data_IF_366730506644
#
_entry.id   IF_366730506644
#
_cell.length_a   1.000
_cell.length_b   1.000
_cell.length_c   1.000
_cell.angle_alpha   90.00
_cell.angle_beta   90.00
_cell.angle_gamma   90.00
#
_symmetry.space_group_name_H-M   'P 1'
#
loop_
_entity.id
_entity.type
_entity.pdbx_description
1 polymer ?
2 water ?
#
# COMPACT_ATOMS: atom_id res chain seq x y z
N UNK A 22 8.49 -11.37 24.96
CA UNK A 22 8.59 -10.04 24.38
C UNK A 22 9.02 -10.14 22.91
N UNK A 23 10.03 -10.97 22.62
CA UNK A 23 10.53 -11.10 21.25
C UNK A 23 9.43 -11.60 20.32
N UNK A 24 9.29 -10.94 19.16
CA UNK A 24 8.16 -11.13 18.25
C UNK A 24 8.64 -11.70 16.93
N UNK A 25 7.81 -12.58 16.35
CA UNK A 25 8.04 -13.11 15.01
C UNK A 25 7.38 -12.16 14.00
N UNK A 26 8.22 -11.38 13.29
CA UNK A 26 7.78 -10.36 12.34
C UNK A 26 7.59 -11.00 10.97
N UNK A 27 6.35 -11.11 10.52
CA UNK A 27 6.06 -11.74 9.23
C UNK A 27 5.61 -10.72 8.20
N UNK A 28 5.96 -9.45 8.39
CA UNK A 28 5.57 -8.38 7.49
C UNK A 28 6.76 -7.62 6.91
N UNK A 29 7.78 -7.36 7.73
CA UNK A 29 8.80 -6.39 7.37
C UNK A 29 9.76 -6.95 6.32
N UNK A 30 10.19 -6.08 5.42
CA UNK A 30 11.47 -6.26 4.73
C UNK A 30 12.18 -4.92 4.71
N UNK A 31 13.38 -4.91 5.27
CA UNK A 31 14.15 -3.70 5.50
C UNK A 31 15.35 -3.66 4.56
N UNK A 32 15.99 -2.47 4.51
CA UNK A 32 17.19 -2.19 3.72
C UNK A 32 18.43 -2.65 4.47
N UNK A 33 19.33 -3.41 3.84
CA UNK A 33 19.21 -3.84 2.44
C UNK A 33 18.28 -5.04 2.26
N UNK A 34 17.61 -5.12 1.10
CA UNK A 34 16.64 -6.19 0.86
C UNK A 34 17.36 -7.52 0.73
N UNK A 35 16.91 -8.49 1.51
CA UNK A 35 17.42 -9.86 1.41
C UNK A 35 16.32 -10.71 0.80
N UNK A 36 16.53 -11.25 -0.41
CA UNK A 36 15.41 -11.88 -1.15
C UNK A 36 14.67 -12.97 -0.39
N UNK A 37 15.35 -13.79 0.42
CA UNK A 37 14.61 -14.88 1.06
C UNK A 37 13.67 -14.33 2.14
N UNK A 38 14.00 -13.19 2.72
CA UNK A 38 13.09 -12.60 3.70
C UNK A 38 11.77 -12.18 3.05
N UNK A 39 11.83 -11.64 1.82
CA UNK A 39 10.62 -11.25 1.11
C UNK A 39 9.81 -12.48 0.73
N UNK A 40 10.47 -13.46 0.11
CA UNK A 40 9.80 -14.65 -0.41
C UNK A 40 9.13 -15.44 0.69
N UNK A 41 9.70 -15.44 1.90
CA UNK A 41 9.12 -16.32 2.91
C UNK A 41 7.84 -15.74 3.49
N UNK A 42 7.59 -14.46 3.30
CA UNK A 42 6.43 -13.79 3.84
C UNK A 42 5.39 -13.37 2.80
N UNK A 43 5.72 -13.36 1.51
CA UNK A 43 4.82 -12.80 0.50
C UNK A 43 4.74 -13.68 -0.74
N UNK A 44 3.51 -13.97 -1.18
CA UNK A 44 3.25 -14.49 -2.50
C UNK A 44 3.36 -13.35 -3.52
N UNK A 45 3.63 -13.73 -4.77
CA UNK A 45 3.90 -12.77 -5.84
C UNK A 45 3.13 -13.17 -7.08
N UNK A 46 2.34 -12.23 -7.62
CA UNK A 46 1.43 -12.53 -8.72
C UNK A 46 1.47 -11.33 -9.67
N UNK A 47 2.18 -11.50 -10.79
CA UNK A 47 2.45 -10.43 -11.72
C UNK A 47 3.94 -10.17 -11.81
N UNK A 48 4.33 -9.16 -12.57
CA UNK A 48 5.77 -8.89 -12.76
C UNK A 48 6.47 -8.26 -11.57
N UNK A 49 6.30 -8.86 -10.38
CA UNK A 49 7.08 -8.48 -9.21
C UNK A 49 8.48 -9.06 -9.35
N UNK A 50 9.50 -8.28 -8.98
CA UNK A 50 10.89 -8.73 -9.00
C UNK A 50 11.61 -8.15 -7.80
N UNK A 51 12.26 -8.99 -7.02
CA UNK A 51 13.11 -8.53 -5.92
C UNK A 51 14.48 -8.17 -6.50
N UNK A 52 14.83 -6.89 -6.46
CA UNK A 52 16.14 -6.40 -6.83
C UNK A 52 16.95 -6.18 -5.55
N UNK A 53 18.23 -5.81 -5.73
CA UNK A 53 19.11 -5.55 -4.59
C UNK A 53 18.59 -4.40 -3.72
N UNK A 54 18.19 -3.29 -4.34
CA UNK A 54 17.82 -2.09 -3.60
C UNK A 54 16.31 -1.85 -3.48
N UNK A 55 15.45 -2.70 -4.05
CA UNK A 55 14.02 -2.43 -4.03
C UNK A 55 13.29 -3.67 -4.52
N UNK A 56 11.99 -3.72 -4.21
CA UNK A 56 11.07 -4.69 -4.80
C UNK A 56 10.30 -3.97 -5.91
N UNK A 57 10.44 -4.46 -7.14
CA UNK A 57 9.65 -3.93 -8.25
C UNK A 57 8.25 -4.49 -8.15
N UNK A 58 7.26 -3.62 -8.12
CA UNK A 58 5.86 -4.04 -8.20
C UNK A 58 5.39 -4.08 -9.66
N UNK A 59 5.57 -2.98 -10.42
CA UNK A 59 5.38 -2.98 -11.86
C UNK A 59 6.62 -2.44 -12.57
N UNK A 60 6.99 -3.02 -13.71
CA UNK A 60 7.94 -2.36 -14.61
C UNK A 60 7.18 -1.41 -15.53
N UNK A 61 7.94 -0.68 -16.36
CA UNK A 61 7.33 0.11 -17.44
C UNK A 61 6.39 -0.74 -18.29
N UNK A 62 5.32 -0.11 -18.79
CA UNK A 62 4.35 -0.81 -19.62
C UNK A 62 2.91 -0.51 -19.27
N UNK A 63 2.14 -0.01 -20.26
CA UNK A 63 0.75 0.38 -20.04
C UNK A 63 -0.07 -0.79 -19.50
N UNK A 64 -0.94 -0.50 -18.54
CA UNK A 64 -1.88 -1.47 -18.00
C UNK A 64 -1.30 -2.55 -17.08
N UNK A 65 0.02 -2.64 -16.93
CA UNK A 65 0.58 -3.72 -16.12
C UNK A 65 0.26 -3.50 -14.64
N UNK A 66 0.07 -4.62 -13.94
CA UNK A 66 -0.31 -4.57 -12.54
C UNK A 66 0.20 -5.82 -11.85
N UNK A 67 0.25 -5.77 -10.52
CA UNK A 67 0.81 -6.82 -9.69
C UNK A 67 0.15 -6.80 -8.32
N UNK A 68 0.12 -7.97 -7.68
CA UNK A 68 -0.30 -8.06 -6.29
C UNK A 68 0.75 -8.87 -5.52
N UNK A 69 1.15 -8.34 -4.38
CA UNK A 69 2.07 -9.00 -3.46
C UNK A 69 1.26 -9.31 -2.22
N UNK A 70 1.05 -10.60 -1.92
CA UNK A 70 0.14 -11.06 -0.88
C UNK A 70 0.91 -11.62 0.30
N UNK A 71 0.68 -11.05 1.49
CA UNK A 71 1.19 -11.62 2.71
C UNK A 71 0.74 -13.07 2.87
N UNK A 72 1.67 -13.97 3.19
CA UNK A 72 1.27 -15.35 3.37
C UNK A 72 0.52 -15.59 4.67
N UNK A 73 0.87 -14.85 5.74
CA UNK A 73 0.42 -15.14 7.09
C UNK A 73 -0.50 -14.04 7.61
N UNK A 74 -1.71 -14.41 7.97
CA UNK A 74 -2.66 -13.49 8.58
C UNK A 74 -2.17 -13.09 9.97
N UNK A 75 -2.20 -11.78 10.27
CA UNK A 75 -1.65 -11.25 11.51
C UNK A 75 -2.77 -10.73 12.40
N UNK A 76 -2.55 -10.84 13.71
CA UNK A 76 -3.43 -10.31 14.75
C UNK A 76 -2.61 -9.30 15.54
N UNK A 77 -2.68 -8.02 15.16
CA UNK A 77 -1.65 -7.15 15.71
C UNK A 77 -2.16 -6.29 16.85
N UNK A 78 -1.29 -5.92 17.78
CA UNK A 78 -1.61 -4.81 18.68
C UNK A 78 -1.49 -3.51 17.93
N UNK A 79 -1.59 -2.38 18.64
CA UNK A 79 -1.41 -1.10 17.98
C UNK A 79 -0.11 -1.11 17.20
N UNK A 80 -0.18 -0.68 15.95
CA UNK A 80 0.95 -0.87 15.07
C UNK A 80 1.13 0.35 14.19
N UNK A 81 2.31 0.41 13.59
CA UNK A 81 2.62 1.40 12.56
C UNK A 81 3.33 0.68 11.44
N UNK A 82 2.83 0.85 10.21
CA UNK A 82 3.51 0.36 9.02
C UNK A 82 4.10 1.55 8.27
N UNK A 83 5.33 1.38 7.79
CA UNK A 83 6.05 2.37 6.99
C UNK A 83 6.47 1.75 5.68
N UNK A 84 5.91 2.24 4.59
CA UNK A 84 6.20 1.73 3.26
C UNK A 84 6.97 2.79 2.49
N UNK A 85 8.24 2.55 2.25
CA UNK A 85 9.07 3.52 1.57
C UNK A 85 9.01 3.29 0.06
N UNK A 86 8.70 4.35 -0.68
CA UNK A 86 8.39 4.31 -2.10
C UNK A 86 9.60 4.64 -2.96
N UNK A 87 9.67 3.97 -4.12
CA UNK A 87 10.66 4.28 -5.17
C UNK A 87 9.92 4.19 -6.50
N UNK A 88 9.31 5.30 -6.93
CA UNK A 88 8.44 5.32 -8.11
C UNK A 88 9.13 6.10 -9.23
N UNK A 89 9.21 5.50 -10.41
CA UNK A 89 9.89 6.10 -11.57
C UNK A 89 8.86 6.46 -12.62
N UNK A 90 8.90 7.72 -13.08
CA UNK A 90 8.03 8.20 -14.16
C UNK A 90 8.83 9.15 -15.04
N UNK A 91 9.03 8.77 -16.31
CA UNK A 91 9.68 9.67 -17.27
C UNK A 91 8.99 11.02 -17.32
N UNK A 92 7.65 11.01 -17.42
CA UNK A 92 6.88 12.23 -17.53
C UNK A 92 5.90 12.26 -16.35
N UNK A 93 4.61 12.33 -16.61
CA UNK A 93 3.61 12.27 -15.55
C UNK A 93 3.32 10.80 -15.22
N UNK A 94 3.27 10.49 -13.92
CA UNK A 94 2.96 9.11 -13.53
C UNK A 94 1.50 8.79 -13.83
N UNK A 95 1.25 7.55 -14.28
CA UNK A 95 -0.07 7.00 -14.37
C UNK A 95 -0.29 5.95 -13.28
N UNK A 96 -1.52 5.45 -13.22
CA UNK A 96 -1.91 4.39 -12.31
C UNK A 96 -1.82 4.81 -10.84
N UNK A 97 -1.59 3.80 -9.99
CA UNK A 97 -1.45 4.03 -8.57
C UNK A 97 -1.08 2.76 -7.85
N UNK A 98 -1.01 2.87 -6.54
CA UNK A 98 -0.54 1.83 -5.64
C UNK A 98 -1.58 1.61 -4.54
N UNK A 99 -1.69 0.39 -4.07
CA UNK A 99 -2.56 0.09 -2.94
C UNK A 99 -1.83 -0.69 -1.87
N UNK A 100 -2.13 -0.36 -0.62
CA UNK A 100 -1.76 -1.19 0.52
C UNK A 100 -3.05 -1.70 1.14
N UNK A 101 -3.09 -2.98 1.44
CA UNK A 101 -4.36 -3.65 1.70
C UNK A 101 -4.31 -4.38 3.02
N UNK A 102 -5.39 -4.27 3.80
CA UNK A 102 -5.54 -5.00 5.05
C UNK A 102 -6.88 -5.73 4.93
N UNK A 103 -6.84 -7.02 4.58
CA UNK A 103 -8.05 -7.72 4.17
C UNK A 103 -8.20 -9.05 4.89
N UNK A 104 -9.46 -9.49 4.92
CA UNK A 104 -9.83 -10.77 5.54
C UNK A 104 -9.25 -11.96 4.78
N UNK A 105 -9.07 -11.84 3.46
CA UNK A 105 -8.48 -12.88 2.64
C UNK A 105 -7.40 -12.28 1.73
N UNK A 106 -6.56 -13.14 1.17
CA UNK A 106 -5.52 -12.67 0.28
C UNK A 106 -6.15 -12.01 -0.96
N UNK A 107 -5.44 -11.03 -1.51
CA UNK A 107 -5.97 -10.33 -2.67
C UNK A 107 -6.08 -11.25 -3.87
N UNK A 108 -7.14 -11.06 -4.65
CA UNK A 108 -7.25 -11.54 -6.01
C UNK A 108 -6.95 -10.40 -6.98
N UNK A 109 -6.62 -10.77 -8.22
CA UNK A 109 -6.38 -9.78 -9.26
C UNK A 109 -7.67 -9.08 -9.64
N UNK A 110 -7.52 -7.86 -10.15
CA UNK A 110 -8.68 -7.10 -10.58
C UNK A 110 -8.29 -5.75 -11.10
N UNK A 111 -9.28 -4.87 -11.20
CA UNK A 111 -9.08 -3.56 -11.81
C UNK A 111 -8.90 -2.44 -10.79
N UNK A 112 -8.96 -2.75 -9.49
CA UNK A 112 -8.84 -1.75 -8.44
C UNK A 112 -7.37 -1.67 -8.04
N UNK A 113 -6.59 -0.84 -8.75
CA UNK A 113 -5.15 -0.76 -8.56
C UNK A 113 -4.51 -2.16 -8.52
N UNK A 114 -4.90 -3.01 -9.47
CA UNK A 114 -4.37 -4.35 -9.56
C UNK A 114 -5.18 -5.43 -8.86
N UNK A 115 -6.01 -5.09 -7.88
CA UNK A 115 -6.73 -6.09 -7.09
C UNK A 115 -8.23 -6.06 -7.39
N UNK A 116 -8.92 -7.07 -6.87
CA UNK A 116 -10.34 -7.24 -7.15
C UNK A 116 -11.17 -6.16 -6.45
N UNK A 117 -12.30 -5.82 -7.06
CA UNK A 117 -13.15 -4.77 -6.51
C UNK A 117 -14.03 -5.24 -5.35
N UNK A 118 -14.17 -6.55 -5.13
CA UNK A 118 -14.90 -7.08 -3.98
C UNK A 118 -13.89 -7.63 -2.99
N UNK A 119 -13.95 -7.17 -1.74
CA UNK A 119 -13.01 -7.57 -0.70
C UNK A 119 -13.59 -7.17 0.66
N UNK A 120 -13.05 -7.75 1.72
CA UNK A 120 -13.46 -7.37 3.08
C UNK A 120 -12.24 -6.82 3.82
N UNK A 121 -12.26 -5.54 4.10
CA UNK A 121 -11.15 -4.91 4.78
C UNK A 121 -10.96 -3.49 4.28
N UNK A 122 -9.69 -3.09 4.20
CA UNK A 122 -9.31 -1.71 3.98
C UNK A 122 -8.32 -1.69 2.82
N UNK A 123 -8.56 -0.79 1.87
CA UNK A 123 -7.58 -0.46 0.84
C UNK A 123 -7.14 0.98 1.04
N UNK A 124 -5.82 1.16 1.05
CA UNK A 124 -5.19 2.49 1.12
C UNK A 124 -4.51 2.70 -0.23
N UNK A 125 -4.94 3.75 -0.95
CA UNK A 125 -4.54 3.94 -2.33
C UNK A 125 -3.84 5.29 -2.50
N UNK A 126 -2.75 5.27 -3.28
CA UNK A 126 -2.11 6.48 -3.78
C UNK A 126 -2.36 6.52 -5.27
N UNK A 127 -3.08 7.53 -5.74
CA UNK A 127 -3.51 7.59 -7.13
C UNK A 127 -2.88 8.78 -7.84
N UNK A 128 -2.19 8.52 -8.96
CA UNK A 128 -1.65 9.55 -9.86
C UNK A 128 -2.48 9.73 -11.13
N UNK A 129 -3.25 8.72 -11.53
CA UNK A 129 -4.00 8.74 -12.78
C UNK A 129 -5.08 9.81 -12.75
N UNK A 130 -5.03 10.73 -13.72
CA UNK A 130 -6.04 11.74 -14.01
C UNK A 130 -6.09 12.88 -12.99
N UNK A 131 -5.12 13.01 -12.09
CA UNK A 131 -5.09 14.16 -11.20
C UNK A 131 -3.73 14.81 -11.31
N UNK A 132 -3.70 16.12 -11.03
CA UNK A 132 -2.45 16.86 -11.07
C UNK A 132 -1.56 16.50 -9.89
N UNK A 133 -2.11 16.54 -8.69
CA UNK A 133 -1.41 16.19 -7.46
C UNK A 133 -1.92 14.81 -7.05
N UNK A 134 -1.03 13.89 -6.67
CA UNK A 134 -1.51 12.56 -6.24
C UNK A 134 -2.48 12.67 -5.06
N UNK A 135 -3.46 11.77 -5.08
CA UNK A 135 -4.47 11.66 -4.04
C UNK A 135 -4.19 10.41 -3.24
N UNK A 136 -4.44 10.48 -1.94
CA UNK A 136 -4.43 9.32 -1.07
C UNK A 136 -5.87 9.10 -0.64
N UNK A 137 -6.33 7.85 -0.72
CA UNK A 137 -7.70 7.48 -0.39
C UNK A 137 -7.69 6.27 0.52
N UNK A 138 -8.72 6.15 1.33
CA UNK A 138 -8.97 4.95 2.12
C UNK A 138 -10.38 4.49 1.79
N UNK A 139 -10.52 3.20 1.50
CA UNK A 139 -11.77 2.61 1.06
C UNK A 139 -12.00 1.36 1.89
N UNK A 140 -12.92 1.43 2.85
CA UNK A 140 -13.30 0.26 3.62
C UNK A 140 -14.48 -0.42 2.95
N UNK A 141 -14.36 -1.73 2.75
CA UNK A 141 -15.34 -2.54 2.04
C UNK A 141 -15.80 -3.68 2.95
N UNK A 142 -17.09 -3.99 2.86
CA UNK A 142 -17.71 -5.06 3.62
C UNK A 142 -18.10 -6.24 2.73
N UNK A 143 -17.29 -6.54 1.72
CA UNK A 143 -17.59 -7.63 0.81
C UNK A 143 -18.56 -7.33 -0.32
N UNK A 144 -18.67 -6.06 -0.75
CA UNK A 144 -19.57 -5.72 -1.84
C UNK A 144 -18.76 -5.14 -2.99
N UNK A 145 -19.42 -5.03 -4.14
CA UNK A 145 -18.84 -4.43 -5.34
C UNK A 145 -18.87 -2.92 -5.14
N UNK A 146 -17.78 -2.37 -4.62
CA UNK A 146 -17.72 -0.94 -4.30
C UNK A 146 -17.51 -0.07 -5.51
N UNK A 147 -17.45 -0.65 -6.71
CA UNK A 147 -17.56 0.14 -7.92
C UNK A 147 -19.00 0.37 -8.33
N UNK A 148 -19.93 -0.47 -7.84
CA UNK A 148 -21.36 -0.33 -8.09
C UNK A 148 -22.12 0.23 -6.90
N UNK A 149 -21.68 -0.08 -5.68
CA UNK A 149 -22.41 0.33 -4.49
C UNK A 149 -21.54 1.19 -3.60
N UNK A 150 -22.18 1.77 -2.60
CA UNK A 150 -21.49 2.66 -1.69
C UNK A 150 -20.50 1.86 -0.85
N UNK A 151 -19.23 2.28 -0.78
CA UNK A 151 -18.31 1.69 0.18
C UNK A 151 -18.78 1.95 1.60
N UNK A 152 -18.31 1.11 2.53
CA UNK A 152 -18.64 1.30 3.94
C UNK A 152 -18.03 2.58 4.49
N UNK A 153 -16.84 2.96 4.00
CA UNK A 153 -16.15 4.20 4.38
C UNK A 153 -15.26 4.62 3.22
N UNK A 154 -15.22 5.93 2.98
CA UNK A 154 -14.35 6.49 1.93
C UNK A 154 -13.81 7.83 2.40
N UNK A 155 -12.49 7.99 2.39
CA UNK A 155 -11.79 9.18 2.82
C UNK A 155 -10.71 9.51 1.81
N UNK A 156 -10.35 10.79 1.70
CA UNK A 156 -9.31 11.13 0.76
C UNK A 156 -8.57 12.37 1.21
N UNK A 157 -7.38 12.55 0.63
CA UNK A 157 -6.56 13.71 0.85
C UNK A 157 -5.66 13.84 -0.37
N UNK A 158 -4.88 14.91 -0.39
CA UNK A 158 -4.01 15.20 -1.52
C UNK A 158 -2.68 15.64 -0.95
N UNK A 159 -1.59 15.06 -1.46
CA UNK A 159 -0.24 15.41 -0.99
C UNK A 159 0.70 15.53 -2.18
N UNK A 160 1.35 16.69 -2.31
CA UNK A 160 2.25 16.95 -3.42
C UNK A 160 3.60 16.26 -3.22
N UNK A 161 4.21 15.88 -4.33
CA UNK A 161 5.60 15.47 -4.45
C UNK A 161 5.88 14.05 -3.93
N UNK A 162 4.90 13.16 -3.99
CA UNK A 162 5.09 11.82 -3.43
C UNK A 162 6.19 11.07 -4.19
N UNK A 163 6.12 11.04 -5.53
CA UNK A 163 7.18 10.33 -6.24
C UNK A 163 8.35 11.23 -6.60
N UNK A 164 8.18 12.55 -6.58
CA UNK A 164 9.25 13.50 -6.86
C UNK A 164 10.27 13.61 -5.74
N UNK A 165 10.00 13.02 -4.57
CA UNK A 165 10.97 12.94 -3.48
C UNK A 165 12.04 11.93 -3.87
N UNK A 166 13.24 12.41 -4.20
CA UNK A 166 14.31 11.53 -4.68
C UNK A 166 14.80 10.54 -3.62
N UNK A 167 14.57 10.82 -2.34
CA UNK A 167 14.95 9.89 -1.28
C UNK A 167 13.89 8.84 -1.00
N UNK A 168 12.71 8.93 -1.60
CA UNK A 168 11.68 7.95 -1.34
C UNK A 168 10.71 8.38 -0.27
N UNK A 169 9.50 8.76 -0.69
CA UNK A 169 8.44 9.06 0.26
C UNK A 169 8.09 7.80 1.06
N UNK A 170 7.54 8.02 2.25
CA UNK A 170 7.19 6.95 3.17
C UNK A 170 5.71 7.10 3.49
N UNK A 171 4.91 6.12 3.09
CA UNK A 171 3.51 6.05 3.48
C UNK A 171 3.41 5.49 4.89
N UNK A 172 2.72 6.21 5.78
CA UNK A 172 2.66 5.83 7.19
C UNK A 172 1.23 5.43 7.55
N UNK A 173 1.05 4.20 8.00
CA UNK A 173 -0.26 3.65 8.37
C UNK A 173 -0.22 3.31 9.85
N UNK A 174 -0.99 4.04 10.67
CA UNK A 174 -0.98 3.87 12.11
C UNK A 174 -2.38 3.48 12.58
N UNK A 175 -2.48 2.45 13.42
CA UNK A 175 -3.75 2.05 14.00
C UNK A 175 -3.62 1.87 15.51
N UNK A 176 -4.48 2.54 16.26
CA UNK A 176 -4.56 2.35 17.70
C UNK A 176 -5.76 1.46 18.01
N UNK A 177 -5.50 0.28 18.58
CA UNK A 177 -6.51 -0.76 18.72
C UNK A 177 -7.58 -0.36 19.73
N UNK A 178 -7.17 0.16 20.87
CA UNK A 178 -8.16 0.57 21.88
C UNK A 178 -9.00 1.73 21.40
N UNK A 179 -8.39 2.72 20.75
CA UNK A 179 -9.15 3.87 20.28
C UNK A 179 -9.91 3.61 19.00
N UNK A 180 -9.65 2.49 18.34
CA UNK A 180 -10.25 2.19 17.03
C UNK A 180 -10.02 3.34 16.06
N UNK A 181 -8.79 3.84 16.03
CA UNK A 181 -8.42 5.00 15.25
C UNK A 181 -7.34 4.63 14.25
N UNK A 182 -7.61 4.89 12.98
CA UNK A 182 -6.64 4.71 11.91
C UNK A 182 -6.15 6.07 11.45
N UNK A 183 -4.84 6.21 11.30
CA UNK A 183 -4.22 7.46 10.88
C UNK A 183 -3.29 7.17 9.72
N UNK A 184 -3.48 7.88 8.61
CA UNK A 184 -2.62 7.83 7.45
C UNK A 184 -1.84 9.13 7.37
N UNK A 185 -0.52 9.03 7.27
CA UNK A 185 0.36 10.15 7.04
C UNK A 185 1.30 9.77 5.90
N UNK A 186 1.96 10.76 5.33
CA UNK A 186 2.99 10.47 4.33
C UNK A 186 4.16 11.43 4.54
N UNK A 187 5.37 10.86 4.59
CA UNK A 187 6.59 11.62 4.78
C UNK A 187 7.18 11.94 3.42
N UNK A 188 7.20 13.22 3.06
CA UNK A 188 7.70 13.68 1.78
C UNK A 188 8.72 14.79 2.03
N UNK A 189 9.92 14.64 1.49
CA UNK A 189 10.97 15.65 1.60
C UNK A 189 11.18 16.09 3.05
N UNK A 190 11.39 15.10 3.93
CA UNK A 190 11.74 15.25 5.33
C UNK A 190 10.60 15.80 6.20
N UNK A 191 9.38 15.89 5.68
CA UNK A 191 8.26 16.50 6.41
C UNK A 191 7.14 15.48 6.52
N UNK A 192 6.69 15.24 7.75
CA UNK A 192 5.57 14.33 7.98
C UNK A 192 4.27 15.07 7.73
N UNK A 193 3.49 14.60 6.76
CA UNK A 193 2.29 15.30 6.32
C UNK A 193 1.05 14.56 6.79
N UNK A 194 0.12 15.30 7.38
CA UNK A 194 -1.21 14.78 7.69
C UNK A 194 -1.91 14.32 6.41
N UNK A 195 -2.84 13.38 6.56
CA UNK A 195 -3.64 13.00 5.41
C UNK A 195 -5.06 12.61 5.84
N UNK A 196 -5.21 11.50 6.55
CA UNK A 196 -6.52 10.98 6.90
C UNK A 196 -6.48 10.46 8.34
N UNK A 197 -7.54 10.76 9.09
CA UNK A 197 -7.81 10.11 10.36
C UNK A 197 -9.22 9.54 10.29
N UNK A 198 -9.37 8.28 10.69
CA UNK A 198 -10.67 7.62 10.74
C UNK A 198 -10.92 7.16 12.17
N UNK A 199 -11.99 7.67 12.77
CA UNK A 199 -12.37 7.20 14.09
C UNK A 199 -13.30 6.00 13.99
N UNK A 200 -13.38 5.24 15.09
CA UNK A 200 -14.31 4.12 15.23
C UNK A 200 -14.27 3.18 14.02
N UNK A 201 -13.06 2.81 13.62
CA UNK A 201 -12.85 1.87 12.51
C UNK A 201 -12.18 0.64 13.08
N UNK A 202 -12.70 -0.53 12.71
CA UNK A 202 -12.25 -1.80 13.22
C UNK A 202 -11.33 -2.46 12.21
N UNK A 203 -10.26 -3.08 12.70
CA UNK A 203 -9.38 -3.87 11.85
C UNK A 203 -9.24 -5.27 12.45
N UNK A 204 -9.99 -6.25 11.94
CA UNK A 204 -9.82 -7.63 12.38
C UNK A 204 -8.48 -8.18 11.91
N UNK A 205 -8.09 -9.38 12.34
CA UNK A 205 -6.88 -10.01 11.76
C UNK A 205 -6.87 -9.92 10.23
N UNK A 206 -5.68 -9.69 9.66
CA UNK A 206 -5.63 -9.38 8.23
C UNK A 206 -4.38 -9.96 7.57
N UNK A 207 -4.47 -10.13 6.26
CA UNK A 207 -3.30 -10.27 5.41
C UNK A 207 -2.91 -8.90 4.87
N UNK A 208 -1.60 -8.63 4.85
CA UNK A 208 -1.08 -7.39 4.31
C UNK A 208 -0.77 -7.58 2.83
N UNK A 209 -1.36 -6.76 1.98
CA UNK A 209 -1.09 -6.80 0.56
C UNK A 209 -0.54 -5.49 0.04
N UNK A 210 0.23 -5.58 -1.05
CA UNK A 210 0.67 -4.42 -1.81
C UNK A 210 0.34 -4.69 -3.26
N UNK A 211 -0.12 -3.65 -3.96
CA UNK A 211 -0.50 -3.79 -5.37
C UNK A 211 -0.25 -2.47 -6.08
N UNK A 212 -0.24 -2.54 -7.42
CA UNK A 212 -0.09 -1.33 -8.19
C UNK A 212 -0.53 -1.58 -9.62
N UNK A 213 -0.95 -0.52 -10.29
CA UNK A 213 -1.23 -0.56 -11.72
C UNK A 213 -0.56 0.64 -12.36
N UNK A 214 -0.05 0.48 -13.58
CA UNK A 214 0.46 1.64 -14.29
C UNK A 214 -0.64 2.43 -15.00
N UNK A 215 -1.86 1.89 -15.07
CA UNK A 215 -2.91 2.63 -15.75
C UNK A 215 -2.54 2.95 -17.19
N UNK A 216 -2.80 4.18 -17.59
CA UNK A 216 -2.59 4.60 -18.97
C UNK A 216 -1.17 4.97 -19.35
N UNK A 217 -0.22 4.87 -18.43
CA UNK A 217 1.14 5.33 -18.67
C UNK A 217 2.04 4.17 -19.04
N UNK A 218 3.01 4.44 -19.91
CA UNK A 218 3.94 3.44 -20.38
C UNK A 218 5.33 3.75 -19.89
N UNK A 219 5.46 4.88 -19.19
CA UNK A 219 6.74 5.28 -18.61
C UNK A 219 6.68 5.37 -17.09
N UNK A 220 5.76 4.65 -16.45
CA UNK A 220 5.64 4.61 -14.99
C UNK A 220 6.07 3.24 -14.47
N UNK A 221 6.84 3.24 -13.38
CA UNK A 221 7.25 2.00 -12.72
C UNK A 221 7.11 2.15 -11.21
N UNK A 222 6.37 1.22 -10.58
CA UNK A 222 6.11 1.25 -9.15
C UNK A 222 7.04 0.28 -8.45
N UNK A 223 7.74 0.77 -7.42
CA UNK A 223 8.71 -0.07 -6.72
C UNK A 223 8.73 0.38 -5.27
N UNK A 224 9.16 -0.53 -4.41
CA UNK A 224 9.09 -0.34 -2.96
C UNK A 224 10.48 -0.59 -2.37
N UNK A 225 10.99 0.39 -1.62
CA UNK A 225 12.31 0.26 -1.04
C UNK A 225 12.31 -0.62 0.20
N UNK A 226 11.29 -0.48 1.07
CA UNK A 226 11.27 -1.20 2.32
C UNK A 226 9.88 -1.11 2.93
N UNK A 227 9.61 -2.04 3.83
CA UNK A 227 8.38 -2.06 4.61
C UNK A 227 8.77 -2.40 6.04
N UNK A 228 8.48 -1.50 6.98
CA UNK A 228 8.75 -1.73 8.40
C UNK A 228 7.42 -1.81 9.12
N UNK A 229 7.27 -2.84 9.94
CA UNK A 229 6.20 -2.93 10.91
C UNK A 229 6.78 -2.61 12.28
N UNK A 230 6.15 -1.69 13.01
CA UNK A 230 6.55 -1.35 14.37
C UNK A 230 5.35 -1.48 15.27
N UNK A 231 5.55 -2.10 16.42
CA UNK A 231 4.55 -2.05 17.47
C UNK A 231 4.57 -0.66 18.11
N UNK A 232 3.39 -0.05 18.23
CA UNK A 232 3.28 1.25 18.88
C UNK A 232 3.22 1.02 20.39
N UNK A 233 4.05 1.74 21.13
CA UNK A 233 4.25 1.51 22.56
C UNK A 233 3.05 1.18 23.44
#
# INVERSE_FOLDING_TARGET
MGSSHHHHHHSSGLVPRGSHMASVVDVLSFREPIEPENVVRNYDMKGPIIVFENYVQITPNGIGKSSIMNGKYKVDLPSFELQLKLNIICKEKCGGGMGVWLTEEKLKEGDLFGAYNIYKGIGIFINFEDVDIPMISVLKNDGVDILKYKPEMYYQCSVANIQKDKDGAVLRIKYLVNEKKLIIEIMVNHINMDCITIEDIDIPPFYLGISATNGGSGSTSYRVQSLHYYEVGNKERKEVHLNNVVENEQI
#
